data_IF_257666538654
#
_entry.id   IF_257666538654
#
_cell.length_a   1.000
_cell.length_b   1.000
_cell.length_c   1.000
_cell.angle_alpha   90.00
_cell.angle_beta   90.00
_cell.angle_gamma   90.00
#
_symmetry.space_group_name_H-M   'P 1'
#
loop_
_entity.id
_entity.type
_entity.pdbx_description
1 polymer ?
#
# COMPACT_ATOMS: atom_id res chain seq x y z
N UNK A 1 -1.48 0.50 7.14
CA UNK A 1 0.29 -0.06 7.24
C UNK A 1 0.76 -0.21 6.77
N UNK A 2 2.37 -0.01 6.56
CA UNK A 2 3.21 -0.95 5.53
C UNK A 2 3.79 -1.93 6.41
N UNK A 3 4.24 -3.11 6.09
CA UNK A 3 4.50 -4.12 6.70
C UNK A 3 5.78 -4.83 6.09
N UNK A 4 6.61 -4.84 6.25
CA UNK A 4 8.32 -5.07 5.28
C UNK A 4 9.24 -5.36 5.71
N UNK A 5 9.50 -6.91 5.22
CA UNK A 5 11.18 -7.20 6.34
C UNK A 5 11.95 -6.33 5.75
N UNK A 6 12.75 -6.17 6.49
CA UNK A 6 13.54 -4.84 7.07
C UNK A 6 12.82 -3.39 6.71
N UNK A 7 13.63 -2.13 6.42
CA UNK A 7 13.56 -0.87 6.41
C UNK A 7 13.24 -0.10 5.10
N UNK A 8 13.17 -0.99 3.94
CA UNK A 8 12.86 -0.50 2.72
C UNK A 8 11.12 -0.04 2.87
N UNK A 9 10.63 -0.41 2.96
CA UNK A 9 9.03 0.14 3.06
C UNK A 9 8.90 1.45 3.72
N UNK A 10 9.92 2.08 4.77
CA UNK A 10 10.19 3.63 5.05
C UNK A 10 10.82 4.22 3.74
N UNK A 11 11.62 3.65 3.04
CA UNK A 11 11.87 4.33 1.95
C UNK A 11 11.14 4.99 0.86
N UNK A 12 10.50 3.41 0.93
CA UNK A 12 9.29 3.94 -0.47
C UNK A 12 8.12 4.54 0.06
N UNK A 13 8.09 4.85 1.29
CA UNK A 13 6.87 5.63 1.63
C UNK A 13 7.45 6.76 1.81
N UNK A 14 8.63 7.34 2.18
CA UNK A 14 9.40 8.93 1.85
C UNK A 14 9.54 9.51 0.76
N UNK A 15 9.61 8.29 -0.40
CA UNK A 15 9.05 8.47 -1.55
C UNK A 15 7.87 9.23 -2.26
N UNK A 16 6.95 8.13 -1.61
CA UNK A 16 5.64 8.61 -1.96
C UNK A 16 5.15 10.01 -1.57
N UNK A 17 5.57 10.51 -0.27
CA UNK A 17 5.59 11.25 0.10
C UNK A 17 6.03 12.87 -0.43
N UNK A 18 7.02 12.60 -1.19
CA UNK A 18 7.58 13.66 -2.41
C UNK A 18 6.93 13.62 -2.58
N UNK A 19 6.55 12.75 -3.63
CA UNK A 19 5.88 12.79 -4.81
C UNK A 19 4.65 13.88 -4.57
N UNK A 20 3.58 13.24 -3.09
CA UNK A 20 2.94 13.91 -2.83
C UNK A 20 2.61 15.48 -2.23
N UNK A 21 3.87 15.65 -1.88
CA UNK A 21 4.11 17.03 -1.59
C UNK A 21 3.51 17.20 0.27
N UNK A 22 3.32 15.89 0.64
CA UNK A 22 2.45 16.34 2.09
C UNK A 22 2.89 14.13 2.46
N UNK A 23 2.81 14.38 3.86
CA UNK A 23 2.20 13.04 4.73
C UNK A 23 0.92 12.34 3.96
N UNK A 24 1.53 11.07 3.36
CA UNK A 24 0.38 10.42 3.05
C UNK A 24 -0.65 9.34 3.84
N UNK A 25 0.19 9.87 5.52
CA UNK A 25 -1.28 8.97 6.45
C UNK A 25 -0.62 7.97 6.89
N UNK A 26 0.17 7.53 6.34
CA UNK A 26 0.63 5.67 6.03
C UNK A 26 2.16 5.46 7.35
N UNK A 27 1.69 4.98 8.69
CA UNK A 27 2.97 4.25 9.44
C UNK A 27 3.47 3.04 8.92
N UNK A 28 4.33 2.82 9.09
CA UNK A 28 5.38 1.58 9.24
C UNK A 28 5.57 0.90 10.16
N UNK A 29 5.92 -0.79 9.55
CA UNK A 29 6.34 -1.70 10.83
C UNK A 29 7.24 -2.36 9.78
N UNK A 30 9.07 -2.10 10.21
CA UNK A 30 9.89 -2.97 9.62
C UNK A 30 9.80 -4.29 10.91
N UNK A 31 10.12 -5.26 9.78
CA UNK A 31 10.10 -6.77 11.04
C UNK A 31 11.60 -7.09 11.01
N UNK A 32 12.41 -7.06 11.49
CA UNK A 32 13.69 -7.84 11.48
C UNK A 32 14.10 -9.29 11.04
N UNK A 33 15.32 -9.26 10.24
CA UNK A 33 15.69 -10.54 9.21
C UNK A 33 15.42 -11.61 10.39
N UNK A 34 15.71 -11.63 11.44
CA UNK A 34 16.35 -12.60 12.84
C UNK A 34 15.01 -12.48 14.11
N UNK A 35 13.89 -11.72 13.63
CA UNK A 35 13.09 -11.15 14.97
C UNK A 35 11.86 -12.25 14.51
N UNK A 36 12.20 -12.59 16.25
CA UNK A 36 10.96 -13.76 16.58
C UNK A 36 9.45 -13.48 15.91
N UNK A 37 8.92 -14.60 15.67
CA UNK A 37 7.92 -14.15 15.09
C UNK A 37 6.50 -14.00 15.82
N UNK A 38 6.86 -14.26 17.08
CA UNK A 38 5.81 -14.08 18.42
C UNK A 38 5.71 -12.52 18.77
N UNK A 39 7.12 -11.77 18.63
CA UNK A 39 7.41 -10.52 18.68
C UNK A 39 7.14 -9.64 17.76
N UNK A 40 6.90 -9.98 16.59
CA UNK A 40 7.24 -9.20 15.24
C UNK A 40 5.13 -9.24 15.36
N UNK A 41 4.56 -10.32 15.17
CA UNK A 41 3.04 -10.52 15.80
C UNK A 41 2.64 -9.39 16.65
N UNK A 42 3.36 -9.34 17.65
CA UNK A 42 3.12 -8.57 19.19
C UNK A 42 3.10 -6.79 18.53
N UNK A 43 4.61 -6.56 17.96
CA UNK A 43 4.59 -5.72 17.70
C UNK A 43 3.64 -4.90 16.23
N UNK A 44 2.78 -5.92 15.22
CA UNK A 44 2.01 -5.13 14.50
C UNK A 44 0.80 -5.07 14.99
N UNK A 45 0.23 -6.07 16.40
CA UNK A 45 -1.08 -5.63 16.72
C UNK A 45 -0.85 -4.36 17.49
N UNK A 46 0.08 -4.14 18.33
CA UNK A 46 0.18 -2.65 19.01
C UNK A 46 0.19 -1.91 17.66
N UNK A 47 0.77 -1.98 16.51
CA UNK A 47 0.53 -0.53 15.52
C UNK A 47 -0.87 -0.55 15.49
N UNK A 48 -1.39 -1.98 14.70
CA UNK A 48 -2.83 -2.02 14.04
C UNK A 48 -3.93 -1.16 15.13
N UNK A 49 -3.55 -1.81 16.83
CA UNK A 49 -4.24 -0.84 17.40
C UNK A 49 -3.95 0.63 17.51
N UNK A 50 -2.88 0.97 17.07
CA UNK A 50 -3.20 2.70 17.40
C UNK A 50 -3.51 3.10 16.27
N UNK A 51 -3.47 2.55 14.90
CA UNK A 51 -3.83 3.15 13.32
C UNK A 51 -5.37 2.81 13.35
N UNK A 52 -5.83 2.29 13.86
CA UNK A 52 -7.63 2.14 13.82
C UNK A 52 -7.75 2.91 14.99
N UNK A 53 -8.71 3.69 14.07
CA UNK A 53 -9.67 5.08 14.67
C UNK A 53 -11.06 4.90 14.50
N UNK A 54 -11.41 3.33 14.19
CA UNK A 54 -12.70 2.25 14.33
C UNK A 54 -13.39 1.92 12.80
N UNK A 55 -12.60 2.19 11.57
CA UNK A 55 -12.84 2.16 10.37
C UNK A 55 -12.26 0.67 9.77
N UNK A 56 -10.98 0.42 10.55
CA UNK A 56 -10.15 -0.95 10.18
C UNK A 56 -9.66 -0.64 9.97
N UNK A 57 -8.00 -1.37 9.49
CA UNK A 57 -6.25 -1.43 9.10
C UNK A 57 -6.57 -2.05 7.67
N UNK A 58 -5.92 -0.98 6.83
CA UNK A 58 -5.31 -1.83 5.87
C UNK A 58 -3.89 -2.18 5.97
N UNK A 59 -2.95 -3.75 5.99
CA UNK A 59 -2.17 -3.68 5.76
C UNK A 59 -1.15 -4.28 4.33
N UNK A 60 -0.13 -3.22 4.42
CA UNK A 60 0.27 -3.45 2.81
C UNK A 60 1.74 -4.31 3.24
N UNK A 61 1.51 -5.68 2.66
CA UNK A 61 2.80 -5.86 3.00
C UNK A 61 3.74 -6.95 1.47
N UNK A 62 5.01 -6.68 1.54
CA UNK A 62 5.96 -7.21 0.33
C UNK A 62 5.56 -7.57 -0.71
N UNK A 63 5.89 -9.31 -0.50
CA UNK A 63 6.27 -10.61 -0.90
C UNK A 63 5.27 -11.56 -0.16
N UNK A 64 3.85 -11.42 -1.37
CA UNK A 64 2.92 -12.26 -1.10
C UNK A 64 3.48 -13.92 -0.44
N UNK A 65 3.31 -14.42 0.51
CA UNK A 65 3.71 -15.55 1.32
C UNK A 65 5.10 -15.39 1.96
N UNK A 66 5.68 -14.08 2.37
CA UNK A 66 6.62 -14.02 2.77
C UNK A 66 6.47 -13.63 4.49
N UNK A 67 7.36 -13.91 5.06
CA UNK A 67 7.02 -13.30 6.66
C UNK A 67 6.67 -12.72 6.99
N UNK A 68 6.59 -10.99 6.70
CA UNK A 68 5.63 -10.09 6.66
C UNK A 68 3.80 -10.33 6.53
N UNK A 69 4.07 -10.85 5.33
CA UNK A 69 2.59 -11.22 4.79
C UNK A 69 1.35 -12.15 5.38
N UNK A 70 2.77 -13.51 5.88
CA UNK A 70 2.51 -14.16 6.58
C UNK A 70 0.99 -13.71 8.08
N UNK A 71 2.42 -12.85 8.56
CA UNK A 71 2.31 -12.88 10.12
C UNK A 71 1.03 -11.43 10.00
N UNK A 72 0.90 -11.22 9.24
CA UNK A 72 -0.31 -9.76 8.92
C UNK A 72 -1.39 -10.87 8.43
N UNK A 73 -1.52 -11.73 7.33
CA UNK A 73 -2.61 -12.87 6.97
C UNK A 73 -3.13 -13.12 8.49
N UNK A 74 -2.35 -13.86 9.50
CA UNK A 74 -2.81 -14.12 10.70
C UNK A 74 -4.03 -13.49 11.61
N UNK A 75 -3.80 -12.20 10.97
CA UNK A 75 -4.53 -11.14 12.26
C UNK A 75 -5.54 -10.54 10.66
N UNK A 76 -5.83 -11.24 9.87
CA UNK A 76 -7.32 -10.99 8.77
C UNK A 76 -8.38 -10.86 9.70
N UNK A 77 -9.28 -9.86 9.62
CA UNK A 77 -10.79 -9.85 10.87
C UNK A 77 -11.75 -9.43 10.02
N UNK A 78 -12.40 -9.74 9.45
CA UNK A 78 -13.92 -9.01 8.67
C UNK A 78 -14.09 -7.62 9.11
N UNK A 79 -13.93 -6.55 8.17
CA UNK A 79 -14.05 -4.96 8.35
C UNK A 79 -13.30 -4.35 9.53
N UNK A 80 -12.44 -5.10 10.09
CA UNK A 80 -11.26 -4.53 10.90
C UNK A 80 -9.68 -4.47 10.49
N UNK A 81 -9.48 -6.11 9.79
CA UNK A 81 -8.13 -5.77 9.53
C UNK A 81 -8.07 -6.70 8.18
N UNK A 82 -7.35 -5.80 6.33
CA UNK A 82 -7.15 -6.43 5.59
C UNK A 82 -6.15 -6.47 4.77
N UNK A 83 -5.27 -7.26 4.07
CA UNK A 83 -4.40 -7.45 3.75
C UNK A 83 -3.88 -8.14 2.25
N UNK A 84 -3.25 -7.00 1.81
CA UNK A 84 -2.83 -6.50 0.15
C UNK A 84 -1.70 -6.65 0.00
N UNK A 85 -1.07 -7.76 -0.60
CA UNK A 85 0.34 -7.79 -0.51
C UNK A 85 0.80 -7.55 -2.16
N UNK A 86 2.45 -7.32 -2.27
CA UNK A 86 2.55 -6.74 -3.81
C UNK A 86 3.29 -5.47 -3.23
N UNK A 87 3.33 -4.68 -1.96
CA UNK A 87 3.58 -3.24 -1.99
C UNK A 87 4.63 -2.35 -2.82
N UNK A 88 4.41 -1.63 -3.29
CA UNK A 88 4.91 -0.61 -4.43
C UNK A 88 4.81 0.62 -4.23
N UNK A 89 5.34 1.21 -4.93
CA UNK A 89 4.96 2.66 -4.75
C UNK A 89 3.63 3.19 -5.23
N UNK A 90 2.82 3.09 -6.48
CA UNK A 90 1.96 3.50 -7.06
C UNK A 90 0.79 3.23 -5.62
N UNK A 91 0.72 2.32 -5.25
CA UNK A 91 -0.10 2.05 -3.90
C UNK A 91 0.01 3.07 -2.66
N UNK A 92 0.88 3.40 -2.64
CA UNK A 92 1.55 4.73 -1.45
C UNK A 92 0.78 6.06 -2.08
N UNK A 93 1.16 6.19 -3.26
CA UNK A 93 1.02 7.36 -4.02
C UNK A 93 -0.93 7.52 -3.58
N UNK A 94 -1.06 6.07 -4.26
CA UNK A 94 -2.89 6.36 -4.56
C UNK A 94 -3.48 6.47 -3.24
N UNK A 95 -2.86 5.92 -2.00
CA UNK A 95 -3.65 5.83 -0.69
C UNK A 95 -3.56 7.43 -0.33
N UNK A 96 -2.39 8.56 -0.44
CA UNK A 96 -2.54 9.89 -0.52
C UNK A 96 -3.14 10.73 -1.20
N UNK A 97 -3.89 9.94 -2.14
CA UNK A 97 -4.58 11.01 -2.84
C UNK A 97 -6.06 11.29 -2.39
N UNK A 98 -6.99 12.52 -2.44
CA UNK A 98 -8.05 12.64 -1.82
C UNK A 98 -9.42 11.62 -2.51
N UNK A 99 -10.07 11.18 -1.86
CA UNK A 99 -11.41 10.44 -2.66
C UNK A 99 -11.61 9.30 -2.24
N UNK A 100 -10.58 8.77 -1.11
CA UNK A 100 -10.18 7.67 -0.60
C UNK A 100 -11.18 7.19 0.90
N UNK A 101 -11.34 8.13 1.78
CA UNK A 101 -11.81 8.54 3.05
C UNK A 101 -13.11 7.86 2.99
N UNK A 102 -14.17 7.69 2.21
CA UNK A 102 -15.44 7.21 1.96
C UNK A 102 -15.53 5.88 1.76
N UNK A 103 -14.48 5.37 1.64
CA UNK A 103 -14.69 3.66 0.84
C UNK A 103 -14.31 2.92 2.55
N UNK A 104 -15.20 2.09 2.34
CA UNK A 104 -15.02 0.74 3.53
C UNK A 104 -13.46 0.15 3.54
N UNK A 105 -13.16 -0.41 4.31
CA UNK A 105 -11.87 -1.06 4.09
C UNK A 105 -11.61 -2.20 3.46
N UNK A 106 -13.10 -2.94 2.72
CA UNK A 106 -12.85 -4.17 1.99
C UNK A 106 -13.07 -3.69 0.71
N UNK A 107 -13.76 -2.09 0.29
CA UNK A 107 -13.52 -1.76 -0.88
C UNK A 107 -12.34 -0.61 -1.53
N UNK A 108 -12.04 -0.10 -0.19
CA UNK A 108 -10.66 0.36 -0.26
C UNK A 108 -9.12 -0.96 -0.51
N UNK A 109 -9.66 -1.47 -0.18
CA UNK A 109 -8.76 -2.68 -0.87
C UNK A 109 -8.40 -2.96 -2.19
N UNK A 110 -9.61 -3.53 -2.76
CA UNK A 110 -10.55 -3.68 -3.93
C UNK A 110 -10.26 -2.41 -4.76
N UNK A 111 -10.31 -1.55 -4.56
CA UNK A 111 -9.88 -0.39 -5.28
C UNK A 111 -8.66 -0.10 -5.66
N UNK A 112 -7.57 -0.21 -4.56
CA UNK A 112 -6.25 -0.49 -4.39
C UNK A 112 -5.67 -1.24 -5.44
N UNK A 113 -6.18 -2.39 -5.32
CA UNK A 113 -5.73 -4.08 -5.87
C UNK A 113 -5.70 -3.11 -7.27
N UNK A 114 -7.09 -3.24 -7.78
CA UNK A 114 -7.27 -2.66 -9.31
C UNK A 114 -6.70 -1.38 -9.59
N UNK A 115 -6.57 -0.34 -9.20
CA UNK A 115 -5.47 0.66 -9.42
C UNK A 115 -4.20 0.05 -9.41
N UNK A 116 -3.93 -0.83 -9.13
CA UNK A 116 -2.50 -1.14 -9.05
C UNK A 116 -2.01 -1.89 -10.05
N UNK A 117 -2.68 -3.13 -10.48
CA UNK A 117 -2.45 -3.69 -11.92
C UNK A 117 -2.64 -2.77 -13.31
N UNK A 118 -3.15 -2.07 -12.92
CA UNK A 118 -3.02 -1.15 -14.30
C UNK A 118 -1.75 0.12 -14.30
N UNK A 119 -0.75 -0.37 -13.09
CA UNK A 119 0.11 0.77 -12.84
C UNK A 119 1.29 0.01 -13.29
N UNK A 120 1.79 -1.51 -13.59
CA UNK A 120 2.56 -2.03 -14.12
C UNK A 120 2.15 -1.82 -15.93
N UNK A 121 3.32 -1.49 -16.75
CA UNK A 121 2.99 -0.72 -17.74
C UNK A 121 4.38 -1.57 -18.65
N UNK A 122 4.75 -1.98 -19.65
CA UNK A 122 5.25 -2.31 -20.94
C UNK A 122 5.47 -1.33 -21.86
N UNK A 123 7.32 -1.20 -21.60
CA UNK A 123 7.50 0.19 -22.10
C UNK A 123 7.11 0.11 -23.66
N UNK A 124 6.96 -0.63 -24.56
CA UNK A 124 7.16 -0.90 -25.99
C UNK A 124 5.41 -0.54 -25.94
N UNK A 125 4.79 -1.21 -25.16
CA UNK A 125 2.94 -0.71 -25.28
C UNK A 125 2.77 1.09 -25.11
N UNK A 126 3.53 1.63 -24.70
CA UNK A 126 3.18 3.20 -24.49
C UNK A 126 3.98 4.03 -25.55
N UNK A 127 5.40 3.05 -26.67
CA UNK A 127 6.15 3.93 -27.30
C UNK A 127 5.14 3.91 -28.63
N UNK A 128 4.14 3.64 -29.22
CA UNK A 128 3.30 3.12 -30.41
C UNK A 128 2.16 4.30 -30.03
N UNK A 129 2.69 5.53 -30.44
CA UNK A 129 1.74 6.58 -30.98
C UNK A 129 0.33 5.71 -31.51
N UNK A 130 -0.53 5.65 -30.33
CA UNK A 130 -2.06 5.59 -30.87
C UNK A 130 -2.58 6.37 -30.79
N UNK A 131 -3.63 6.64 -31.76
CA UNK A 131 -4.23 8.13 -32.06
C UNK A 131 -5.33 8.35 -31.20
N UNK A 132 -4.99 9.64 -30.37
CA UNK A 132 -5.31 10.00 -29.20
C UNK A 132 -4.40 9.41 -27.83
N UNK A 133 -3.27 8.86 -28.04
CA UNK A 133 -2.00 9.03 -27.53
C UNK A 133 -1.12 10.10 -27.55
N UNK A 134 -1.32 10.95 -26.82
CA UNK A 134 -0.95 12.36 -26.79
C UNK A 134 0.19 12.45 -25.33
N UNK A 135 1.20 12.69 -26.03
CA UNK A 135 2.14 12.86 -24.88
C UNK A 135 2.15 12.27 -23.82
N UNK A 136 3.39 11.42 -22.97
CA UNK A 136 2.74 10.51 -21.52
C UNK A 136 1.94 11.51 -20.38
N UNK A 137 0.90 10.53 -20.37
CA UNK A 137 0.10 11.59 -19.22
C UNK A 137 0.67 11.79 -17.96
N UNK A 138 1.21 13.48 -17.87
CA UNK A 138 1.90 13.72 -16.33
C UNK A 138 1.01 12.52 -15.69
N UNK A 139 1.62 11.96 -14.87
CA UNK A 139 0.98 11.26 -13.48
C UNK A 139 0.26 12.50 -12.69
N UNK A 140 -0.52 12.66 -13.24
CA UNK A 140 -1.28 13.50 -12.15
C UNK A 140 -2.22 12.66 -11.14
N UNK A 141 -1.31 13.18 -9.63
CA UNK A 141 -1.33 11.89 -8.62
C UNK A 141 -2.69 11.44 -8.20
N UNK A 142 -3.43 12.39 -8.57
CA UNK A 142 -5.21 11.97 -8.65
C UNK A 142 -6.14 12.58 -8.91
N UNK A 143 -5.91 12.35 -10.34
CA UNK A 143 -7.26 12.20 -11.02
C UNK A 143 -8.16 11.57 -11.24
N UNK A 144 -9.57 11.59 -10.93
CA UNK A 144 -10.65 11.05 -10.86
C UNK A 144 -10.88 10.03 -11.94
N UNK A 145 -10.87 9.40 -11.85
CA UNK A 145 -12.33 8.14 -12.84
C UNK A 145 -13.14 7.55 -11.60
#
# INVERSE_FOLDING_TARGET
LIVTQGEWGGQLLAAAEKILGRSAGVEQVALGWDEDPVRSLERLRAAIARTDQGEGVLLLTDLFGGTPARIAMSLLAPDRVEVLAGLNLPMIVRLGCPGTESLSLGALARWLQAKVVDSVRLGSDCAVPKPGCGVLPRMEPCADD
#
